data_IF_842127467647
#
_entry.id   IF_842127467647
#
_cell.length_a   1.000
_cell.length_b   1.000
_cell.length_c   1.000
_cell.angle_alpha   90.00
_cell.angle_beta   90.00
_cell.angle_gamma   90.00
#
_symmetry.space_group_name_H-M   'P 1'
#
loop_
_entity.id
_entity.type
_entity.pdbx_description
1 polymer ?
#
# COMPACT_ATOMS: atom_id res chain seq x y z
N UNK A 1 32.31 34.65 -24.70
CA UNK A 1 30.87 35.57 -24.28
C UNK A 1 29.77 34.35 -24.09
N UNK A 2 29.23 34.13 -23.57
CA UNK A 2 27.78 33.29 -22.73
C UNK A 2 27.88 31.43 -23.49
N UNK A 3 28.61 30.59 -23.43
CA UNK A 3 27.93 29.60 -22.06
C UNK A 3 26.08 29.04 -22.92
N UNK A 4 26.38 27.89 -23.48
CA UNK A 4 24.94 27.16 -23.11
C UNK A 4 25.32 26.01 -22.32
N UNK A 5 24.89 25.59 -21.52
CA UNK A 5 24.60 24.38 -20.72
C UNK A 5 23.83 23.38 -21.50
N UNK A 6 24.00 22.36 -21.66
CA UNK A 6 23.59 21.22 -22.76
C UNK A 6 22.99 20.62 -21.33
N UNK A 7 21.55 20.58 -21.72
CA UNK A 7 20.51 19.97 -20.81
C UNK A 7 20.70 18.95 -20.00
N UNK A 8 20.56 18.69 -18.68
CA UNK A 8 20.43 17.57 -18.04
C UNK A 8 19.22 17.22 -18.79
N UNK A 9 19.13 15.90 -18.97
CA UNK A 9 18.19 15.23 -19.68
C UNK A 9 17.49 14.02 -18.17
N UNK A 10 16.25 14.84 -18.04
CA UNK A 10 15.97 13.84 -16.78
C UNK A 10 14.95 12.67 -17.25
N UNK A 11 15.08 12.09 -18.21
CA UNK A 11 14.62 10.72 -18.97
C UNK A 11 14.74 9.69 -18.34
N UNK A 12 15.72 9.74 -17.78
CA UNK A 12 16.34 8.30 -16.55
C UNK A 12 15.78 8.15 -14.98
N UNK A 13 14.75 8.97 -15.01
CA UNK A 13 14.40 8.70 -13.04
C UNK A 13 13.03 8.45 -13.08
N UNK A 14 12.87 7.02 -12.50
CA UNK A 14 11.53 6.55 -12.08
C UNK A 14 10.42 6.35 -13.06
N UNK A 15 10.21 4.89 -13.37
CA UNK A 15 8.49 4.45 -14.03
C UNK A 15 8.37 4.93 -12.33
N UNK A 16 7.33 5.80 -12.72
CA UNK A 16 6.37 6.20 -11.36
C UNK A 16 5.75 4.71 -10.94
N UNK A 17 6.02 3.82 -9.77
CA UNK A 17 5.59 3.00 -9.45
C UNK A 17 4.58 3.40 -8.72
N UNK A 18 3.11 3.43 -9.18
CA UNK A 18 1.97 3.64 -8.60
C UNK A 18 1.69 2.83 -7.61
N UNK A 19 1.08 3.38 -6.33
CA UNK A 19 0.54 2.49 -5.29
C UNK A 19 0.05 1.60 -5.93
N UNK A 20 -0.10 0.30 -5.57
CA UNK A 20 -0.54 -0.65 -5.87
C UNK A 20 -1.76 -1.10 -4.93
N UNK A 21 -3.10 -1.61 -5.21
CA UNK A 21 -4.01 -1.93 -4.27
C UNK A 21 -3.95 -3.37 -4.13
N UNK A 22 -3.96 -4.07 -2.79
CA UNK A 22 -3.85 -5.13 -2.15
C UNK A 22 -5.45 -5.75 -2.77
N UNK A 23 -4.90 -7.33 -3.31
CA UNK A 23 -5.64 -8.33 -4.11
C UNK A 23 -6.11 -7.90 -5.37
N UNK A 24 -5.19 -6.95 -6.13
CA UNK A 24 -5.55 -6.97 -7.26
C UNK A 24 -4.21 -7.33 -8.25
N UNK A 25 -4.43 -8.29 -9.25
CA UNK A 25 -3.38 -9.18 -10.02
C UNK A 25 -2.39 -8.72 -10.85
N UNK A 26 -1.49 -8.79 -10.32
CA UNK A 26 -0.29 -8.30 -10.64
C UNK A 26 0.75 -7.37 -12.01
N UNK A 27 -0.48 -8.09 -13.22
CA UNK A 27 -0.66 -7.81 -14.42
C UNK A 27 -1.15 -7.40 -15.07
N UNK A 28 -2.76 -6.85 -14.11
CA UNK A 28 -4.04 -6.11 -14.59
C UNK A 28 -3.52 -4.74 -14.70
N UNK A 29 -3.92 -3.94 -15.79
CA UNK A 29 -3.77 -2.60 -16.29
C UNK A 29 -4.84 -1.25 -14.86
N UNK A 30 -5.67 -2.30 -14.39
CA UNK A 30 -6.05 -1.53 -13.22
C UNK A 30 -5.65 -1.64 -11.47
N UNK A 31 -3.97 -1.59 -11.60
CA UNK A 31 -4.08 -1.98 -10.14
C UNK A 31 -3.95 -0.49 -9.18
N UNK A 32 -4.78 0.10 -10.01
CA UNK A 32 -4.11 1.72 -9.24
C UNK A 32 -5.43 2.14 -8.26
N UNK A 33 -5.09 2.87 -7.50
CA UNK A 33 -6.33 3.44 -6.89
C UNK A 33 -7.50 4.13 -7.43
N UNK A 34 -8.86 3.86 -7.46
CA UNK A 34 -9.85 4.15 -8.55
C UNK A 34 -10.53 5.48 -8.00
N UNK A 35 -10.94 6.55 -8.52
CA UNK A 35 -11.51 7.64 -7.76
C UNK A 35 -12.94 7.23 -7.40
N UNK A 36 -13.17 7.74 -6.20
CA UNK A 36 -14.54 7.44 -5.73
C UNK A 36 -14.51 6.66 -4.68
N UNK A 37 -13.20 5.80 -4.35
CA UNK A 37 -12.98 4.55 -3.33
C UNK A 37 -11.91 5.39 -2.11
N UNK A 38 -12.01 4.62 -1.21
CA UNK A 38 -11.29 4.96 -0.06
C UNK A 38 -10.00 4.26 -0.06
N UNK A 39 -9.03 4.17 0.20
CA UNK A 39 -7.88 3.62 0.60
C UNK A 39 -7.22 3.83 1.99
N UNK A 40 -6.45 3.21 2.91
CA UNK A 40 -5.77 3.02 3.27
C UNK A 40 -3.94 2.55 2.77
N UNK A 41 -2.99 3.53 3.65
CA UNK A 41 -1.79 2.58 3.01
C UNK A 41 -1.19 1.66 4.10
N UNK A 42 -0.65 0.53 3.90
CA UNK A 42 -0.46 -0.18 4.93
C UNK A 42 1.37 -0.35 4.90
N UNK A 43 2.16 0.00 5.78
CA UNK A 43 3.35 0.27 6.25
C UNK A 43 3.89 -0.79 7.20
N UNK A 44 5.25 -0.86 7.24
CA UNK A 44 6.20 -1.38 8.17
C UNK A 44 5.94 -2.96 8.45
N UNK A 45 5.75 -3.51 7.13
CA UNK A 45 5.58 -5.26 6.91
C UNK A 45 5.85 -5.45 5.60
N UNK A 46 5.10 -6.50 5.45
CA UNK A 46 5.40 -7.28 3.64
C UNK A 46 4.28 -7.31 2.92
N UNK A 47 3.69 -6.48 3.56
CA UNK A 47 2.69 -5.32 2.12
C UNK A 47 2.88 -4.17 2.29
N UNK A 48 4.08 -3.39 2.65
CA UNK A 48 4.52 -2.13 2.61
C UNK A 48 4.57 -1.17 1.42
N UNK A 49 3.91 -0.61 1.43
CA UNK A 49 3.81 0.56 0.12
C UNK A 49 2.36 0.17 -1.01
N UNK A 50 1.74 -1.00 -0.28
CA UNK A 50 0.72 -0.75 -0.76
C UNK A 50 -0.71 0.05 -0.21
N UNK A 51 -1.74 -0.35 -1.21
CA UNK A 51 -3.42 0.18 -0.49
C UNK A 51 -3.98 -0.90 -0.30
N UNK A 52 -5.17 -0.59 0.50
CA UNK A 52 -6.41 -1.73 1.10
C UNK A 52 -7.26 -0.82 0.49
N UNK A 53 -8.20 -1.06 0.02
CA UNK A 53 -9.30 -0.70 -0.49
C UNK A 53 -10.52 -0.93 1.09
N UNK A 54 -11.23 0.55 1.61
CA UNK A 54 -11.73 0.20 2.79
C UNK A 54 -13.31 0.98 2.12
N UNK A 55 -13.70 1.13 1.25
CA UNK A 55 -14.83 1.71 0.66
C UNK A 55 -16.09 1.13 1.21
N UNK A 56 -16.93 1.71 1.94
CA UNK A 56 -18.22 1.44 2.70
C UNK A 56 -18.09 0.76 3.81
N UNK A 57 -16.65 0.36 4.37
CA UNK A 57 -16.04 -0.35 5.80
C UNK A 57 -16.63 0.86 6.89
N UNK A 58 -17.77 0.28 8.05
CA UNK A 58 -17.87 1.27 8.77
C UNK A 58 -16.74 1.97 9.74
N UNK A 59 -16.31 2.90 10.56
CA UNK A 59 -15.68 2.95 11.60
C UNK A 59 -14.75 1.97 12.55
N UNK A 60 -16.09 0.94 13.09
CA UNK A 60 -15.38 -0.12 13.75
C UNK A 60 -14.73 -1.06 12.74
N UNK A 61 -14.88 -1.66 11.71
CA UNK A 61 -14.11 -1.98 10.64
C UNK A 61 -12.37 -1.89 10.84
N UNK A 62 -12.72 -0.54 10.16
CA UNK A 62 -11.77 0.43 10.16
C UNK A 62 -10.59 0.61 11.33
N UNK A 63 -11.31 0.89 12.43
CA UNK A 63 -10.40 0.70 13.93
C UNK A 63 -10.29 -0.19 13.89
N UNK A 64 -10.21 -1.65 14.16
CA UNK A 64 -10.35 -3.11 13.66
C UNK A 64 -8.88 -2.99 13.39
N UNK A 65 -8.90 -3.00 11.77
CA UNK A 65 -7.65 -3.35 11.00
C UNK A 65 -8.13 -4.12 9.91
N UNK A 66 -7.43 -5.18 9.29
CA UNK A 66 -7.78 -6.36 8.77
C UNK A 66 -6.29 -7.57 9.19
N UNK A 67 -6.66 -8.51 8.93
CA UNK A 67 -5.38 -9.75 8.80
C UNK A 67 -5.61 -9.75 6.90
N UNK A 68 -4.47 -9.48 6.50
CA UNK A 68 -4.36 -9.76 4.91
C UNK A 68 -3.05 -10.99 4.44
N UNK A 69 -3.95 -11.87 3.76
CA UNK A 69 -3.22 -12.79 3.38
C UNK A 69 -1.75 -12.32 2.53
N UNK A 70 -0.52 -12.80 2.69
CA UNK A 70 0.71 -12.30 2.31
C UNK A 70 1.35 -13.86 1.58
N UNK A 71 1.41 -13.77 0.40
CA UNK A 71 2.28 -14.99 -0.26
C UNK A 71 3.78 -15.37 0.70
N UNK A 72 4.35 -14.27 1.36
CA UNK A 72 5.56 -14.98 1.70
C UNK A 72 5.65 -14.39 3.29
N UNK A 73 5.30 -15.16 4.47
CA UNK A 73 5.41 -15.54 5.93
C UNK A 73 5.98 -16.18 6.59
N UNK A 74 6.17 -16.07 7.43
CA UNK A 74 6.94 -17.21 8.43
C UNK A 74 6.36 -18.21 8.49
N UNK A 75 5.36 -18.35 8.59
CA UNK A 75 4.63 -19.75 8.40
C UNK A 75 3.99 -20.13 7.39
N UNK A 76 4.25 -19.83 6.78
CA UNK A 76 4.19 -20.78 5.09
C UNK A 76 2.65 -20.36 4.25
N UNK A 77 2.38 -21.33 3.52
CA UNK A 77 1.21 -20.90 2.52
C UNK A 77 -0.01 -20.53 3.27
N UNK A 78 -0.37 -19.21 3.29
CA UNK A 78 -1.43 -18.72 3.97
C UNK A 78 -1.61 -17.75 5.27
N UNK A 79 -0.53 -17.93 5.78
CA UNK A 79 0.09 -17.20 7.11
C UNK A 79 -0.63 -15.47 6.21
N UNK A 80 -0.78 -14.33 7.54
CA UNK A 80 -1.67 -13.48 7.42
C UNK A 80 -0.70 -12.03 7.49
N UNK A 81 -0.51 -11.06 7.59
CA UNK A 81 -0.04 -9.82 8.34
C UNK A 81 -1.23 -9.46 8.59
N UNK A 82 -1.52 -8.70 10.13
CA UNK A 82 -2.10 -7.88 10.73
C UNK A 82 -1.65 -6.27 10.45
N UNK A 83 -2.82 -5.75 10.45
CA UNK A 83 -2.25 -3.97 10.18
C UNK A 83 -3.83 -3.44 10.35
N UNK A 84 -3.50 -2.08 11.30
CA UNK A 84 -4.50 -1.44 11.84
C UNK A 84 -3.64 -0.12 12.08
N UNK A 85 -4.90 1.18 12.34
CA UNK A 85 -4.74 2.18 12.46
C UNK A 85 -3.82 2.78 13.92
N UNK A 86 -2.99 3.63 13.47
CA UNK A 86 -2.26 4.26 15.12
C UNK A 86 -3.58 4.89 15.66
N UNK A 87 -3.97 4.37 16.96
CA UNK A 87 -4.42 5.59 18.10
C UNK A 87 -4.44 6.93 17.73
N UNK A 88 -2.76 7.51 17.68
CA UNK A 88 -2.47 8.97 16.93
C UNK A 88 -2.48 9.29 16.42
N UNK A 89 -3.07 8.64 15.27
CA UNK A 89 -3.51 8.57 13.62
C UNK A 89 -4.95 7.83 13.10
N UNK A 90 -5.83 7.67 13.93
CA UNK A 90 -6.44 7.25 13.11
C UNK A 90 -7.51 6.87 11.57
N UNK A 91 -7.13 7.92 10.85
CA UNK A 91 -7.22 8.25 9.65
C UNK A 91 -6.01 8.03 8.87
N UNK A 92 -4.78 7.75 9.31
CA UNK A 92 -3.64 6.95 9.09
C UNK A 92 -3.37 6.26 7.94
N UNK A 93 -2.06 5.80 7.37
CA UNK A 93 -1.61 4.34 7.30
C UNK A 93 -1.88 3.67 8.30
N UNK A 94 -2.30 2.28 7.92
CA UNK A 94 -2.44 1.20 8.89
C UNK A 94 -1.26 0.44 8.74
N UNK A 95 -0.44 0.18 10.44
CA UNK A 95 0.95 -0.48 10.37
C UNK A 95 0.68 -1.77 10.91
N UNK A 96 1.60 -2.07 10.35
CA UNK A 96 2.23 -3.65 10.57
C UNK A 96 2.15 -3.91 12.11
N UNK A 97 1.02 -5.19 12.66
CA UNK A 97 1.16 -5.34 13.94
C UNK A 97 1.87 -6.92 14.38
N UNK A 98 2.34 -7.38 13.41
CA UNK A 98 2.76 -8.87 13.04
C UNK A 98 2.13 -9.62 12.16
N UNK A 99 2.78 -11.24 12.07
CA UNK A 99 2.61 -12.04 10.92
C UNK A 99 1.58 -12.78 12.09
N UNK A 100 0.62 -13.21 11.43
CA UNK A 100 -0.47 -14.47 12.03
C UNK A 100 -0.91 -15.66 11.47
N UNK A 101 -1.24 -16.70 12.40
CA UNK A 101 -1.00 -18.10 11.02
C UNK A 101 -2.39 -17.92 10.33
#
# INVERSE_FOLDING_TARGET
MRSLRHGWQPERMTDHTRPRVYGTEHDSPATGPQPGHTYRELTGGPLDGQLIEVTGWTDEEITTGAYLITPHTAYGPGGRASYAPTFSRPDGPWVWEGDVP
#
